data_IF_089585259460
#
_entry.id   IF_089585259460
#
_cell.length_a   1.000
_cell.length_b   1.000
_cell.length_c   1.000
_cell.angle_alpha   90.00
_cell.angle_beta   90.00
_cell.angle_gamma   90.00
#
_symmetry.space_group_name_H-M   'P 1'
#
loop_
_entity.id
_entity.type
_entity.pdbx_description
1 polymer ?
#
# COMPACT_ATOMS: atom_id res chain seq x y z
N UNK A 1 -18.50 -29.79 6.88
CA UNK A 1 -17.32 -29.29 6.36
C UNK A 1 -17.52 -28.75 5.21
N UNK A 2 -17.41 -27.32 5.49
CA UNK A 2 -17.11 -26.59 3.95
C UNK A 2 -15.69 -26.11 3.79
N UNK A 3 -15.64 -26.54 2.76
CA UNK A 3 -14.08 -26.37 2.54
C UNK A 3 -13.84 -25.07 3.17
N UNK A 4 -12.54 -24.44 3.77
CA UNK A 4 -12.27 -23.10 3.53
C UNK A 4 -12.35 -22.21 2.14
N UNK A 5 -13.00 -21.21 2.12
CA UNK A 5 -12.97 -19.98 0.85
C UNK A 5 -11.78 -20.00 0.48
N UNK A 6 -11.50 -20.53 -0.46
CA UNK A 6 -9.83 -20.29 -0.79
C UNK A 6 -9.55 -18.93 -1.60
N UNK A 7 -10.00 -17.99 -1.15
CA UNK A 7 -9.61 -16.32 -1.70
C UNK A 7 -8.45 -16.18 -2.43
N UNK A 8 -8.19 -16.13 -3.30
CA UNK A 8 -6.91 -16.07 -3.95
C UNK A 8 -6.77 -14.26 -3.52
N UNK A 9 -5.69 -14.25 -2.64
CA UNK A 9 -5.15 -12.92 -2.54
C UNK A 9 -3.23 -12.74 -3.27
N UNK A 10 -3.50 -11.83 -3.77
CA UNK A 10 -2.52 -11.10 -4.47
C UNK A 10 -1.25 -10.80 -3.34
N UNK A 11 0.50 -11.10 -3.62
CA UNK A 11 1.22 -10.69 -2.88
C UNK A 11 0.89 -9.03 -2.17
N UNK A 12 0.27 -8.13 -3.04
CA UNK A 12 0.03 -6.80 -2.65
C UNK A 12 -0.90 -6.70 -1.94
N UNK A 13 -2.15 -7.49 -1.37
CA UNK A 13 -3.13 -7.20 -0.70
C UNK A 13 -2.73 -7.98 0.79
N UNK A 14 -1.74 -9.06 0.60
CA UNK A 14 -1.23 -9.26 1.57
C UNK A 14 -0.32 -8.51 2.34
N UNK A 15 0.47 -7.92 1.31
CA UNK A 15 0.96 -6.83 1.72
C UNK A 15 1.61 -5.21 2.66
N UNK A 16 0.23 -5.22 2.13
CA UNK A 16 -0.70 -4.16 2.27
C UNK A 16 -1.73 -4.20 3.29
N UNK A 17 -2.15 -5.44 4.06
CA UNK A 17 -2.80 -5.64 4.82
C UNK A 17 -1.86 -5.74 6.20
N UNK A 18 -0.47 -6.84 6.23
CA UNK A 18 0.22 -6.60 7.15
C UNK A 18 0.62 -5.45 7.65
N UNK A 19 1.27 -4.62 6.45
CA UNK A 19 1.26 -2.85 6.94
C UNK A 19 0.28 -1.94 7.94
N UNK A 20 -0.94 -2.38 7.82
CA UNK A 20 -1.70 -1.70 8.10
C UNK A 20 -1.77 -2.52 8.95
N UNK A 21 -1.95 -3.51 9.98
CA UNK A 21 -1.67 -4.61 10.90
C UNK A 21 -0.60 -3.66 11.75
N UNK A 22 0.63 -3.28 10.92
CA UNK A 22 1.77 -2.79 11.97
C UNK A 22 1.13 -1.02 12.36
N UNK A 23 0.16 -0.90 11.75
CA UNK A 23 0.26 1.29 11.90
C UNK A 23 -0.10 1.57 11.18
N UNK A 24 0.42 1.10 9.44
CA UNK A 24 1.12 1.91 8.59
C UNK A 24 -0.66 2.77 8.33
N UNK A 25 -0.58 4.08 8.18
CA UNK A 25 -1.70 5.23 7.70
C UNK A 25 -1.79 5.18 6.13
N UNK A 26 -0.39 5.85 5.72
CA UNK A 26 -0.35 6.15 4.11
C UNK A 26 0.82 6.20 3.56
N UNK A 27 0.85 5.91 2.76
CA UNK A 27 2.26 5.67 1.59
C UNK A 27 2.54 7.29 0.62
N UNK A 28 3.72 7.31 0.35
CA UNK A 28 3.83 8.38 -0.14
C UNK A 28 4.97 8.04 -1.66
N UNK A 29 4.72 8.87 -2.93
CA UNK A 29 5.72 8.52 -4.13
C UNK A 29 4.86 8.81 -5.16
N UNK A 30 5.80 8.66 -6.14
CA UNK A 30 5.37 8.61 -7.74
C UNK A 30 4.46 7.40 -8.01
N UNK A 31 3.16 7.49 -9.13
CA UNK A 31 3.02 6.36 -10.05
C UNK A 31 3.65 6.22 -11.04
N UNK A 32 4.03 5.13 -11.00
CA UNK A 32 4.77 4.17 -12.17
C UNK A 32 3.41 3.03 -11.93
N UNK A 33 3.80 2.58 -13.28
CA UNK A 33 2.88 1.23 -13.67
C UNK A 33 3.74 0.29 -13.20
N UNK A 34 2.91 -0.99 -13.48
CA UNK A 34 3.21 -2.43 -13.08
C UNK A 34 2.92 -2.42 -11.53
N UNK A 35 3.83 -2.91 -10.86
CA UNK A 35 3.68 -3.46 -9.28
C UNK A 35 3.25 -1.94 -8.29
N UNK A 36 3.86 -0.83 -8.47
CA UNK A 36 3.75 0.10 -7.92
C UNK A 36 1.80 0.97 -7.67
N UNK A 37 1.14 0.37 -9.40
CA UNK A 37 0.03 0.52 -9.47
C UNK A 37 -1.01 -0.63 -8.80
N UNK A 38 -0.24 -1.97 -8.77
CA UNK A 38 -1.15 -2.87 -8.19
C UNK A 38 -1.07 -2.38 -6.55
N UNK A 39 0.03 -1.93 -5.88
CA UNK A 39 0.26 -1.47 -4.68
C UNK A 39 -0.48 -0.27 -4.04
N UNK A 40 -0.81 0.32 -4.91
CA UNK A 40 -1.68 2.36 -4.89
C UNK A 40 -2.82 1.35 -4.54
N UNK A 41 -3.55 0.82 -5.53
CA UNK A 41 -4.93 -0.21 -5.79
C UNK A 41 -5.30 -0.72 -4.20
N UNK A 42 -3.85 -1.99 -4.02
CA UNK A 42 -4.54 -2.43 -2.93
C UNK A 42 -4.35 -1.50 -1.59
N UNK A 43 -3.74 -0.59 -1.32
CA UNK A 43 -3.40 0.12 -0.34
C UNK A 43 -5.14 0.67 -0.32
N UNK A 44 -5.52 1.52 -1.32
CA UNK A 44 -6.71 2.26 -1.32
C UNK A 44 -7.93 1.26 -1.22
N UNK A 45 -7.82 0.10 -1.64
CA UNK A 45 -9.11 -0.81 -1.63
C UNK A 45 -8.91 -1.35 0.34
N UNK A 46 -7.70 -1.01 0.93
CA UNK A 46 -7.56 -1.49 2.43
C UNK A 46 -8.17 -0.25 3.05
N UNK A 47 -8.29 1.11 2.45
CA UNK A 47 -8.12 2.39 3.17
C UNK A 47 -6.98 2.81 3.62
N UNK A 48 -5.97 2.72 3.26
CA UNK A 48 -4.82 3.50 3.20
C UNK A 48 -4.56 4.41 2.26
N UNK A 49 -4.18 5.59 2.49
CA UNK A 49 -3.57 6.75 2.02
C UNK A 49 -2.66 7.15 0.74
N UNK A 50 -3.27 7.30 -0.29
CA UNK A 50 -1.55 7.20 -1.21
C UNK A 50 -1.46 8.63 -1.81
N UNK A 51 0.06 9.69 -0.91
CA UNK A 51 0.03 10.43 -1.11
C UNK A 51 0.55 11.09 -2.59
N UNK A 52 0.34 11.14 -3.17
CA UNK A 52 1.12 11.82 -4.36
C UNK A 52 2.22 12.99 -4.10
N UNK A 53 3.69 12.67 -4.53
CA UNK A 53 4.84 13.29 -4.71
C UNK A 53 5.14 13.54 -5.84
N UNK A 54 5.68 14.80 -5.80
CA UNK A 54 6.63 15.16 -7.04
C UNK A 54 7.95 14.47 -7.63
N UNK A 55 8.67 13.71 -6.85
CA UNK A 55 9.39 12.94 -6.82
C UNK A 55 9.37 12.35 -5.73
N UNK A 56 10.29 10.97 -5.76
CA UNK A 56 10.49 10.07 -4.54
C UNK A 56 11.40 10.56 -3.54
N UNK A 57 12.61 11.30 -3.80
CA UNK A 57 13.27 12.04 -2.80
C UNK A 57 12.50 12.86 -1.89
N UNK A 58 11.16 13.66 -2.06
CA UNK A 58 10.55 14.28 -1.54
C UNK A 58 9.41 13.20 -0.86
N UNK A 59 9.25 12.09 -1.10
CA UNK A 59 8.00 11.28 -0.09
C UNK A 59 9.22 10.91 0.76
N UNK A 60 10.31 10.27 0.41
CA UNK A 60 11.00 9.76 1.19
C UNK A 60 11.38 11.26 2.71
N UNK A 61 11.66 12.34 2.76
CA UNK A 61 11.26 13.67 3.41
C UNK A 61 10.19 13.62 4.32
N UNK A 62 8.91 13.47 3.66
CA UNK A 62 7.69 13.56 4.05
C UNK A 62 7.68 12.29 5.13
N UNK A 63 8.02 10.87 4.51
CA UNK A 63 7.59 9.67 5.74
C UNK A 63 8.49 9.85 6.44
N UNK A 64 9.74 10.05 6.41
CA UNK A 64 10.43 10.30 7.44
C UNK A 64 10.28 11.00 8.52
N UNK A 65 9.42 12.49 8.66
CA UNK A 65 9.02 13.59 9.35
C UNK A 65 7.45 13.48 9.39
N UNK A 66 6.83 12.65 9.18
CA UNK A 66 5.54 12.04 9.94
C UNK A 66 5.06 10.70 10.16
N UNK A 67 6.28 9.47 10.45
CA UNK A 67 6.26 8.59 10.68
C UNK A 67 5.79 8.65 11.77
#
# INVERSE_FOLDING_TARGET
MTPPDNKRITVVDHLVERLKECGLQRFFGVPGGGSSMDLIDAARRAGLEFVLTRREDSGMVMAAVTA
#
